data_IF_529226055265
#
_entry.id   IF_529226055265
#
_cell.length_a   1.000
_cell.length_b   1.000
_cell.length_c   1.000
_cell.angle_alpha   90.00
_cell.angle_beta   90.00
_cell.angle_gamma   90.00
#
_symmetry.space_group_name_H-M   'P 1'
#
loop_
_entity.id
_entity.type
_entity.pdbx_description
1 polymer ?
#
# COMPACT_ATOMS: atom_id res chain seq x y z
N UNK A 1 42.70 -22.25 -32.89
CA UNK A 1 42.59 -20.86 -31.92
C UNK A 1 42.42 -19.43 -32.84
N UNK A 2 43.33 -18.74 -33.74
CA UNK A 2 43.31 -17.98 -34.49
C UNK A 2 41.72 -17.50 -34.76
N UNK A 3 40.98 -18.03 -35.56
CA UNK A 3 39.82 -17.22 -36.39
C UNK A 3 38.85 -17.03 -35.07
N UNK A 4 38.69 -17.70 -33.95
CA UNK A 4 38.07 -17.15 -32.74
C UNK A 4 37.96 -15.73 -32.23
N UNK A 5 39.53 -15.45 -32.38
CA UNK A 5 40.26 -14.13 -31.54
C UNK A 5 39.98 -13.41 -32.82
N UNK A 6 39.98 -13.37 -33.93
CA UNK A 6 40.09 -12.25 -36.00
C UNK A 6 38.74 -12.06 -35.59
N UNK A 7 37.30 -13.15 -35.22
CA UNK A 7 35.91 -12.93 -35.28
C UNK A 7 35.45 -12.00 -33.75
N UNK A 8 36.25 -12.05 -32.67
CA UNK A 8 35.69 -11.83 -31.52
C UNK A 8 36.36 -9.85 -31.53
N UNK A 9 37.42 -9.82 -32.24
CA UNK A 9 37.90 -8.87 -32.83
C UNK A 9 37.80 -7.86 -33.49
N UNK A 10 36.89 -8.64 -34.72
CA UNK A 10 36.38 -7.84 -35.80
C UNK A 10 34.50 -7.52 -35.06
N UNK A 11 33.82 -8.58 -34.37
CA UNK A 11 32.65 -8.14 -33.08
C UNK A 11 32.86 -6.75 -32.43
N UNK A 12 34.14 -6.80 -31.55
CA UNK A 12 34.25 -5.59 -30.74
C UNK A 12 34.64 -4.44 -31.65
N UNK A 13 34.85 -4.28 -32.64
CA UNK A 13 34.93 -3.37 -33.88
C UNK A 13 34.16 -2.78 -33.94
N UNK A 14 33.13 -3.59 -34.35
CA UNK A 14 31.68 -3.24 -34.50
C UNK A 14 30.96 -2.47 -33.85
N UNK A 15 30.90 -3.06 -32.56
CA UNK A 15 30.28 -2.69 -31.67
C UNK A 15 30.73 -1.42 -31.14
N UNK A 16 32.08 -0.97 -30.85
CA UNK A 16 32.37 0.43 -30.79
C UNK A 16 31.61 1.53 -31.58
N UNK A 17 31.88 0.81 -32.67
CA UNK A 17 31.60 2.02 -33.90
C UNK A 17 29.33 2.09 -34.01
N UNK A 18 28.66 0.85 -33.25
CA UNK A 18 27.81 1.27 -32.98
C UNK A 18 26.92 1.61 -31.76
N UNK A 19 28.19 1.65 -30.35
CA UNK A 19 27.60 2.07 -29.04
C UNK A 19 28.15 3.55 -29.63
N UNK A 20 29.52 3.95 -29.68
CA UNK A 20 30.18 4.83 -30.00
C UNK A 20 29.83 6.54 -31.22
N UNK A 21 28.94 5.35 -31.60
CA UNK A 21 28.42 6.20 -33.13
C UNK A 21 27.02 6.60 -32.93
N UNK A 22 26.15 5.39 -32.32
CA UNK A 22 24.61 5.69 -32.37
C UNK A 22 24.51 6.54 -30.73
N UNK A 23 24.86 6.32 -29.90
CA UNK A 23 24.98 6.27 -28.29
C UNK A 23 25.52 7.77 -27.52
N UNK A 24 26.88 7.94 -28.12
CA UNK A 24 27.79 8.84 -27.98
C UNK A 24 28.32 8.23 -26.32
N UNK A 25 28.13 7.02 -26.47
CA UNK A 25 29.48 6.53 -25.52
C UNK A 25 30.84 6.40 -25.74
N UNK A 26 31.85 7.20 -24.39
CA UNK A 26 32.86 7.22 -24.30
C UNK A 26 33.90 6.99 -24.06
N UNK A 27 35.00 6.89 -23.91
CA UNK A 27 36.05 6.20 -22.61
C UNK A 27 35.60 5.09 -21.97
N UNK A 28 36.07 4.89 -20.64
CA UNK A 28 36.05 3.60 -19.76
C UNK A 28 34.56 2.55 -19.85
N UNK A 29 33.59 3.22 -19.87
CA UNK A 29 32.11 3.00 -20.62
C UNK A 29 32.26 2.51 -21.77
N UNK A 30 32.41 2.86 -22.63
CA UNK A 30 32.20 2.25 -23.84
C UNK A 30 33.27 1.13 -24.25
N UNK A 31 34.11 0.82 -23.25
CA UNK A 31 35.29 -0.29 -23.56
C UNK A 31 34.56 -1.72 -22.36
N UNK A 32 34.15 -0.93 -21.54
CA UNK A 32 33.04 -1.81 -20.23
C UNK A 32 32.03 -2.20 -21.10
N UNK A 33 31.31 -1.71 -21.61
CA UNK A 33 30.14 -2.08 -22.63
C UNK A 33 30.38 -3.15 -23.86
N UNK A 34 31.73 -2.67 -24.36
CA UNK A 34 32.09 -3.82 -25.71
C UNK A 34 32.49 -5.30 -24.66
N UNK A 35 33.45 -5.32 -23.86
CA UNK A 35 33.58 -6.10 -23.20
C UNK A 35 32.30 -7.30 -22.55
N UNK A 36 31.77 -6.61 -21.84
CA UNK A 36 30.26 -7.20 -21.67
C UNK A 36 29.19 -8.11 -22.87
N UNK A 37 28.85 -6.94 -23.55
CA UNK A 37 28.19 -7.41 -24.74
C UNK A 37 29.05 -8.27 -26.26
N UNK A 38 30.40 -8.29 -26.16
CA UNK A 38 31.12 -9.14 -27.23
C UNK A 38 30.81 -10.45 -26.96
N UNK A 39 30.94 -11.21 -25.88
CA UNK A 39 30.60 -12.76 -25.47
C UNK A 39 28.79 -12.99 -26.19
N UNK A 40 28.05 -12.16 -26.09
CA UNK A 40 26.78 -12.05 -26.15
C UNK A 40 26.42 -12.15 -27.80
N UNK A 41 27.30 -11.20 -28.64
CA UNK A 41 27.02 -10.86 -30.17
C UNK A 41 26.77 -11.94 -30.70
N UNK A 42 27.39 -13.51 -31.00
CA UNK A 42 27.16 -14.89 -31.77
C UNK A 42 25.77 -15.40 -31.47
N UNK A 43 25.04 -14.59 -29.85
CA UNK A 43 23.86 -15.46 -29.80
C UNK A 43 23.20 -14.94 -30.22
N UNK A 44 22.98 -13.67 -29.43
CA UNK A 44 21.38 -12.64 -29.53
C UNK A 44 21.58 -11.85 -30.69
N UNK A 45 22.91 -11.68 -31.97
CA UNK A 45 23.62 -11.35 -32.80
C UNK A 45 23.49 -9.72 -33.14
N UNK A 46 23.50 -8.53 -33.96
CA UNK A 46 24.53 -7.38 -34.01
C UNK A 46 22.49 -6.66 -33.72
N UNK A 47 21.43 -6.99 -34.12
CA UNK A 47 19.99 -6.06 -34.38
C UNK A 47 19.55 -6.48 -32.70
N UNK A 48 19.47 -7.28 -32.32
CA UNK A 48 19.32 -7.88 -30.79
C UNK A 48 19.77 -6.55 -29.72
N UNK A 49 21.92 -6.67 -30.37
CA UNK A 49 22.08 -6.01 -28.95
C UNK A 49 22.35 -4.02 -29.42
N UNK A 50 21.71 -3.96 -30.67
CA UNK A 50 21.52 -2.30 -30.43
C UNK A 50 19.97 -2.03 -29.50
N UNK A 51 18.85 -2.75 -29.65
CA UNK A 51 17.91 -2.85 -29.01
C UNK A 51 18.08 -2.92 -27.27
N UNK A 52 19.56 -3.68 -26.85
CA UNK A 52 20.26 -3.75 -25.70
C UNK A 52 20.30 -2.53 -25.46
N UNK A 53 21.31 -1.89 -26.45
CA UNK A 53 21.90 -0.58 -26.16
C UNK A 53 20.85 0.43 -26.49
N UNK A 54 20.05 0.34 -26.85
CA UNK A 54 19.10 1.42 -27.19
C UNK A 54 18.72 1.73 -25.64
N UNK A 55 17.55 0.69 -25.32
CA UNK A 55 17.11 0.64 -23.72
C UNK A 55 18.30 1.70 -22.77
N UNK A 56 19.63 0.59 -23.05
CA UNK A 56 20.84 1.27 -21.85
C UNK A 56 20.98 2.85 -22.34
N UNK A 57 21.10 2.58 -23.41
CA UNK A 57 21.28 4.62 -22.95
C UNK A 57 19.91 5.48 -22.94
N UNK A 58 18.99 4.93 -22.73
CA UNK A 58 17.45 5.23 -22.08
C UNK A 58 17.39 5.11 -20.06
N UNK A 59 17.74 4.35 -19.94
CA UNK A 59 17.70 3.74 -18.85
C UNK A 59 18.52 3.43 -18.03
N UNK A 60 20.29 3.77 -18.37
CA UNK A 60 20.95 3.85 -17.11
C UNK A 60 21.88 2.69 -17.28
N UNK A 61 23.07 3.44 -17.24
CA UNK A 61 24.84 2.12 -17.72
C UNK A 61 24.81 0.95 -16.62
N UNK A 62 23.81 1.00 -15.21
CA UNK A 62 24.00 -0.05 -14.47
C UNK A 62 22.81 -1.28 -14.75
N UNK A 63 22.13 -1.11 -15.31
CA UNK A 63 21.30 -2.13 -16.00
C UNK A 63 22.32 -2.78 -17.35
N UNK A 64 23.19 -2.67 -17.56
CA UNK A 64 24.43 -3.63 -18.06
C UNK A 64 25.45 -4.01 -17.37
N UNK A 65 25.35 -3.99 -16.15
CA UNK A 65 26.15 -4.83 -15.80
C UNK A 65 25.27 -6.33 -15.06
N UNK A 66 24.07 -6.00 -15.04
CA UNK A 66 23.28 -7.52 -14.69
C UNK A 66 22.53 -7.52 -16.22
N UNK A 67 22.90 -7.51 -17.29
CA UNK A 67 22.42 -7.65 -18.31
C UNK A 67 22.60 -9.05 -19.16
N UNK A 68 23.89 -9.83 -18.59
CA UNK A 68 24.12 -11.05 -19.41
C UNK A 68 23.34 -11.80 -18.61
N UNK A 69 23.30 -12.16 -17.40
CA UNK A 69 22.83 -12.72 -16.70
C UNK A 69 20.92 -12.61 -16.86
N UNK A 70 20.13 -11.84 -16.89
CA UNK A 70 19.07 -11.48 -17.63
C UNK A 70 18.90 -12.01 -18.88
N UNK A 71 19.78 -11.55 -20.16
CA UNK A 71 19.71 -11.65 -21.43
C UNK A 71 20.11 -13.66 -21.35
N UNK A 72 20.73 -14.00 -20.63
CA UNK A 72 20.80 -15.46 -20.54
C UNK A 72 19.13 -16.06 -20.04
N UNK A 73 18.93 -15.79 -18.96
CA UNK A 73 17.88 -16.14 -18.82
C UNK A 73 16.26 -15.87 -20.05
N UNK A 74 16.12 -14.85 -20.53
CA UNK A 74 15.36 -14.60 -21.27
C UNK A 74 15.78 -15.31 -22.43
N UNK A 75 17.09 -15.79 -23.23
CA UNK A 75 17.52 -16.78 -24.52
C UNK A 75 16.71 -18.41 -24.00
N UNK A 76 17.08 -18.48 -22.78
CA UNK A 76 16.11 -20.06 -22.07
C UNK A 76 14.36 -19.77 -21.93
N UNK A 77 14.12 -18.57 -22.20
CA UNK A 77 12.85 -18.24 -22.02
C UNK A 77 12.14 -18.99 -23.76
N UNK A 78 12.46 -18.89 -24.61
CA UNK A 78 12.91 -18.74 -25.59
C UNK A 78 13.33 -19.99 -26.66
N UNK A 79 13.84 -21.12 -25.56
CA UNK A 79 13.98 -22.21 -25.92
C UNK A 79 12.86 -23.40 -26.61
N UNK A 80 12.77 -23.00 -28.22
CA UNK A 80 11.32 -23.50 -28.61
C UNK A 80 12.07 -23.30 -30.22
N UNK A 81 11.96 -22.33 -30.84
CA UNK A 81 12.27 -21.67 -32.03
C UNK A 81 14.18 -21.55 -32.45
N UNK A 82 14.79 -22.02 -33.30
CA UNK A 82 16.17 -21.66 -33.46
C UNK A 82 16.48 -20.14 -33.55
N UNK A 83 15.25 -19.05 -33.90
CA UNK A 83 15.83 -17.99 -33.64
C UNK A 83 14.87 -17.41 -32.53
N UNK A 84 13.78 -17.87 -31.93
CA UNK A 84 12.95 -17.90 -30.99
C UNK A 84 13.75 -16.87 -29.88
N UNK A 85 14.78 -17.28 -29.00
CA UNK A 85 15.63 -17.19 -27.94
C UNK A 85 16.19 -15.30 -28.35
N UNK A 86 16.43 -15.17 -29.69
CA UNK A 86 17.03 -13.55 -29.97
C UNK A 86 16.02 -13.03 -30.32
N UNK A 87 14.95 -13.01 -31.01
CA UNK A 87 14.17 -12.21 -31.24
C UNK A 87 13.14 -12.09 -29.84
N UNK A 88 13.13 -12.66 -29.13
CA UNK A 88 12.15 -12.65 -27.90
C UNK A 88 13.46 -11.74 -27.19
N UNK A 89 14.50 -11.58 -26.88
CA UNK A 89 15.62 -10.73 -26.56
C UNK A 89 15.17 -9.16 -26.54
N UNK A 90 15.37 -9.34 -28.30
CA UNK A 90 15.26 -7.86 -28.70
C UNK A 90 13.82 -7.47 -28.83
N UNK A 91 12.69 -8.55 -28.48
CA UNK A 91 11.03 -8.26 -28.42
C UNK A 91 10.77 -7.29 -27.42
N UNK A 92 11.38 -8.35 -26.13
CA UNK A 92 11.07 -7.08 -24.56
C UNK A 92 12.00 -5.89 -24.35
N UNK A 93 13.76 -6.49 -24.93
CA UNK A 93 14.24 -5.09 -24.58
C UNK A 93 13.42 -3.41 -25.63
N UNK A 94 12.74 -4.06 -26.31
CA UNK A 94 12.25 -3.00 -27.32
C UNK A 94 10.88 -2.59 -26.79
N UNK A 95 10.38 -3.38 -25.83
CA UNK A 95 8.66 -3.19 -24.92
C UNK A 95 9.39 -2.33 -23.90
N UNK A 96 10.66 -2.43 -23.31
CA UNK A 96 11.38 -1.58 -22.34
C UNK A 96 11.56 -0.62 -22.20
N UNK A 97 12.51 -0.47 -23.84
CA UNK A 97 12.28 1.16 -24.81
C UNK A 97 10.99 2.09 -24.75
N UNK A 98 9.97 1.32 -24.93
CA UNK A 98 8.66 1.72 -25.23
C UNK A 98 8.05 2.46 -24.08
N UNK A 99 8.33 1.84 -22.84
CA UNK A 99 7.88 2.18 -21.84
C UNK A 99 8.36 3.00 -21.35
N UNK A 100 9.94 3.49 -21.31
CA UNK A 100 10.74 4.30 -20.96
C UNK A 100 9.99 5.32 -21.09
N UNK A 101 9.94 5.41 -22.61
CA UNK A 101 10.05 6.37 -23.89
C UNK A 101 8.34 7.42 -23.30
N UNK A 102 7.40 6.22 -23.24
CA UNK A 102 5.99 6.62 -22.96
C UNK A 102 5.76 6.99 -21.48
N UNK A 103 6.64 6.58 -20.69
CA UNK A 103 6.22 7.29 -19.32
C UNK A 103 7.48 8.25 -19.45
N UNK A 104 8.28 8.51 -19.62
CA UNK A 104 9.54 9.81 -19.87
C UNK A 104 8.55 11.13 -20.55
N UNK A 105 7.84 10.98 -21.94
CA UNK A 105 6.94 11.54 -22.25
C UNK A 105 6.11 11.85 -21.79
N UNK A 106 5.36 11.82 -20.80
CA UNK A 106 4.23 11.64 -19.67
C UNK A 106 4.90 12.52 -18.65
N UNK A 107 5.85 13.09 -18.37
CA UNK A 107 6.91 13.64 -16.92
C UNK A 107 7.10 15.06 -17.89
N UNK A 108 6.98 15.29 -19.02
CA UNK A 108 7.71 16.55 -19.43
C UNK A 108 6.52 17.56 -19.60
N UNK A 109 5.60 17.59 -19.40
CA UNK A 109 4.35 18.49 -19.82
C UNK A 109 4.18 19.52 -18.56
N UNK A 110 5.29 19.22 -17.62
CA UNK A 110 5.34 20.30 -16.48
C UNK A 110 6.14 21.12 -16.67
N UNK A 111 7.42 21.27 -17.11
CA UNK A 111 9.04 22.10 -17.55
C UNK A 111 8.88 22.18 -19.00
N UNK A 112 8.95 23.68 -19.52
CA UNK A 112 9.46 24.19 -20.84
C UNK A 112 10.73 22.81 -21.39
N UNK A 113 10.12 22.86 -22.62
CA UNK A 113 11.34 22.53 -23.42
C UNK A 113 12.11 22.44 -23.65
N UNK A 114 12.60 20.70 -23.24
CA UNK A 114 13.90 20.30 -24.29
C UNK A 114 13.46 18.97 -24.46
N UNK A 115 13.26 18.36 -25.77
CA UNK A 115 13.00 17.29 -26.53
C UNK A 115 14.40 16.60 -26.10
N UNK A 116 14.48 15.46 -24.90
CA UNK A 116 15.88 14.19 -24.70
C UNK A 116 16.31 14.00 -23.81
N UNK A 117 15.30 13.50 -22.45
CA UNK A 117 15.85 13.27 -21.29
C UNK A 117 14.62 11.99 -21.13
N UNK A 118 14.76 10.93 -20.72
CA UNK A 118 13.72 9.97 -20.07
C UNK A 118 13.79 10.08 -18.87
N UNK A 119 12.61 10.44 -18.19
CA UNK A 119 12.38 11.28 -16.82
C UNK A 119 13.04 9.84 -15.97
N UNK A 120 13.66 10.11 -14.82
CA UNK A 120 13.84 9.06 -13.74
C UNK A 120 12.68 8.00 -13.47
N UNK A 121 11.37 8.81 -13.49
CA UNK A 121 10.10 8.39 -13.56
C UNK A 121 9.92 6.59 -14.87
N UNK A 122 10.48 6.84 -15.97
CA UNK A 122 10.05 6.17 -17.35
C UNK A 122 11.16 5.20 -16.90
N UNK A 123 12.52 5.75 -16.50
CA UNK A 123 13.55 4.83 -16.09
C UNK A 123 13.49 3.84 -15.33
N UNK A 124 13.14 4.14 -14.05
CA UNK A 124 12.69 3.05 -12.82
C UNK A 124 11.62 1.70 -13.63
N UNK A 125 10.45 2.24 -14.15
CA UNK A 125 9.36 1.75 -14.46
C UNK A 125 10.11 0.59 -15.49
N UNK A 126 10.44 1.35 -16.73
CA UNK A 126 11.42 0.29 -17.64
C UNK A 126 12.25 -0.65 -16.84
N UNK A 127 13.44 -0.05 -16.15
CA UNK A 127 14.25 -1.13 -15.39
C UNK A 127 13.34 -2.23 -14.70
N UNK A 128 12.85 -1.89 -13.85
CA UNK A 128 11.84 -3.25 -13.15
C UNK A 128 10.75 -4.04 -14.07
N UNK A 129 10.32 -3.66 -15.17
CA UNK A 129 10.12 -4.51 -15.88
C UNK A 129 10.81 -4.98 -16.69
N UNK A 130 12.02 -4.86 -17.37
CA UNK A 130 13.62 -5.92 -17.69
C UNK A 130 13.68 -7.21 -16.45
N UNK A 131 13.67 -6.74 -15.15
CA UNK A 131 13.92 -7.41 -14.01
C UNK A 131 13.26 -8.65 -14.08
N UNK A 132 11.94 -8.51 -13.93
CA UNK A 132 10.34 -8.93 -14.07
C UNK A 132 10.04 -9.94 -15.40
N UNK A 133 10.69 -9.30 -16.68
CA UNK A 133 10.31 -9.95 -17.59
C UNK A 133 10.55 -11.72 -17.51
N UNK A 134 11.96 -12.10 -17.34
CA UNK A 134 11.50 -13.48 -17.12
C UNK A 134 10.88 -14.07 -16.23
N UNK A 135 10.48 -13.82 -15.10
CA UNK A 135 9.48 -14.17 -15.04
C UNK A 135 7.78 -14.07 -15.00
N UNK A 136 7.35 -12.69 -15.13
CA UNK A 136 6.59 -13.04 -16.41
C UNK A 136 6.23 -13.62 -17.62
N UNK A 137 7.13 -13.90 -18.31
CA UNK A 137 7.62 -14.65 -19.71
C UNK A 137 6.76 -16.23 -19.58
N UNK A 138 7.13 -16.59 -17.98
CA UNK A 138 7.12 -18.00 -17.64
C UNK A 138 5.64 -17.84 -16.77
N UNK A 139 5.07 -17.43 -17.15
CA UNK A 139 3.60 -17.00 -16.40
C UNK A 139 2.42 -16.47 -17.53
N UNK A 140 2.91 -15.50 -17.90
CA UNK A 140 1.75 -15.31 -19.15
C UNK A 140 2.47 -15.15 -20.39
N UNK A 141 3.32 -15.72 -20.82
CA UNK A 141 4.04 -15.34 -22.08
C UNK A 141 4.57 -14.56 -22.58
N UNK A 142 5.01 -13.70 -23.69
CA UNK A 142 4.85 -12.80 -24.19
C UNK A 142 3.77 -11.65 -24.70
N UNK A 143 2.81 -12.16 -24.95
CA UNK A 143 1.62 -11.19 -24.88
C UNK A 143 0.91 -11.04 -23.91
N UNK A 144 1.49 -11.71 -22.82
CA UNK A 144 0.60 -11.50 -21.07
C UNK A 144 2.01 -9.98 -20.81
N UNK A 145 3.19 -10.47 -21.11
CA UNK A 145 3.86 -9.20 -20.69
C UNK A 145 3.60 -7.81 -21.53
N UNK A 146 3.66 -7.86 -22.75
CA UNK A 146 3.19 -6.73 -23.51
C UNK A 146 1.62 -5.89 -22.77
N UNK A 147 0.74 -6.78 -22.28
CA UNK A 147 -0.72 -6.62 -21.76
C UNK A 147 0.01 -5.53 -20.44
N UNK A 148 0.62 -6.28 -19.72
CA UNK A 148 1.55 -6.01 -18.47
C UNK A 148 2.48 -4.92 -18.55
N UNK A 149 3.20 -4.47 -19.84
CA UNK A 149 3.89 -3.40 -19.95
C UNK A 149 2.81 -2.28 -20.43
N UNK A 150 1.55 -2.88 -21.25
CA UNK A 150 0.71 -1.25 -21.63
C UNK A 150 -0.18 -0.72 -20.20
N UNK A 151 -0.10 -1.72 -19.22
CA UNK A 151 -1.06 -1.09 -18.33
C UNK A 151 -0.03 -0.25 -17.23
N UNK A 152 1.24 -0.37 -17.47
CA UNK A 152 2.38 0.31 -16.26
C UNK A 152 2.49 1.47 -17.13
N UNK A 153 2.49 1.80 -18.58
CA UNK A 153 2.51 3.16 -19.23
C UNK A 153 1.23 3.80 -19.14
N UNK A 154 -0.17 3.02 -18.85
CA UNK A 154 -1.02 3.82 -18.62
C UNK A 154 -0.95 4.15 -17.42
N UNK A 155 -1.00 3.44 -16.09
CA UNK A 155 -0.59 3.87 -14.68
C UNK A 155 0.35 4.94 -14.83
N UNK A 156 1.57 4.36 -15.25
CA UNK A 156 2.63 5.52 -15.34
C UNK A 156 2.11 7.34 -15.60
N UNK A 157 1.49 7.16 -16.37
CA UNK A 157 0.87 8.60 -17.03
C UNK A 157 0.42 9.41 -16.06
N UNK A 158 -0.55 8.56 -15.10
CA UNK A 158 -1.09 9.04 -14.22
C UNK A 158 -0.38 8.97 -12.55
N UNK A 159 0.21 7.87 -12.12
CA UNK A 159 1.14 7.88 -11.34
C UNK A 159 2.59 6.91 -11.57
N UNK A 160 3.68 7.53 -11.82
CA UNK A 160 5.04 6.53 -12.31
C UNK A 160 5.62 6.31 -10.83
N UNK A 161 5.35 6.36 -9.90
CA UNK A 161 5.77 5.85 -8.41
C UNK A 161 4.27 4.23 -8.20
N UNK A 162 3.45 4.09 -8.45
CA UNK A 162 2.07 3.19 -9.04
C UNK A 162 2.79 2.30 -9.74
N UNK A 163 3.04 2.75 -11.14
CA UNK A 163 3.06 2.04 -12.10
C UNK A 163 4.80 1.04 -11.85
N UNK A 164 5.58 1.51 -11.67
CA UNK A 164 6.91 1.40 -11.27
C UNK A 164 6.78 0.24 -9.93
N UNK A 165 6.08 0.22 -9.14
CA UNK A 165 5.65 -0.90 -8.13
C UNK A 165 4.99 -2.07 -8.55
N UNK A 166 3.62 -1.82 -9.64
CA UNK A 166 2.67 -2.61 -9.94
C UNK A 166 3.50 -3.19 -10.88
N UNK A 167 4.84 -3.27 -11.36
CA UNK A 167 5.26 -4.27 -12.45
C UNK A 167 6.43 -5.27 -11.49
N UNK A 168 6.61 -4.88 -10.15
CA UNK A 168 7.39 -5.71 -9.09
C UNK A 168 6.41 -6.94 -8.59
N UNK A 169 4.68 -6.22 -8.86
CA UNK A 169 4.09 -7.26 -8.12
C UNK A 169 3.29 -8.09 -8.54
N UNK A 170 3.06 -7.46 -10.18
CA UNK A 170 2.60 -7.96 -11.57
C UNK A 170 2.65 -9.87 -11.54
N UNK A 171 3.86 -10.07 -11.08
CA UNK A 171 3.65 -12.05 -11.09
C UNK A 171 3.04 -12.85 -10.28
N UNK A 172 2.84 -11.91 -9.23
CA UNK A 172 2.12 -12.50 -7.40
C UNK A 172 0.73 -11.97 -8.06
N UNK A 173 0.33 -10.90 -8.55
CA UNK A 173 -0.73 -10.88 -8.58
C UNK A 173 -1.40 -11.28 -9.59
N UNK A 174 -0.84 -11.28 -10.53
CA UNK A 174 -1.35 -12.66 -12.10
C UNK A 174 -1.55 -13.60 -11.63
N UNK A 175 -0.64 -14.07 -10.86
CA UNK A 175 -1.07 -15.94 -10.30
C UNK A 175 -2.64 -16.30 -9.54
N UNK A 176 -2.89 -14.59 -8.72
CA UNK A 176 -3.86 -14.77 -8.00
C UNK A 176 -5.43 -14.22 -8.56
N UNK A 177 -5.50 -13.09 -9.28
CA UNK A 177 -5.83 -12.50 -9.99
C UNK A 177 -6.75 -12.72 -11.43
N UNK A 178 -5.31 -12.85 -12.16
CA UNK A 178 -5.23 -12.81 -14.01
C UNK A 178 -4.80 -11.67 -13.84
N UNK A 179 -4.89 -11.08 -15.54
CA UNK A 179 -4.71 -10.01 -16.14
C UNK A 179 -6.18 -8.77 -15.34
N UNK A 180 -7.05 -8.92 -15.56
CA UNK A 180 -8.39 -8.37 -15.61
C UNK A 180 -8.08 -7.46 -13.76
N UNK A 181 -7.76 -8.70 -13.23
CA UNK A 181 -7.70 -8.27 -11.38
C UNK A 181 -6.37 -7.76 -11.20
N UNK A 182 -5.24 -8.12 -12.04
CA UNK A 182 -4.33 -6.99 -11.67
C UNK A 182 -4.83 -5.76 -12.52
N UNK A 183 -5.81 -5.19 -13.47
CA UNK A 183 -6.28 -4.27 -14.09
C UNK A 183 -6.97 -3.31 -13.11
N UNK A 184 -7.71 -3.96 -12.63
CA UNK A 184 -8.39 -3.62 -11.05
C UNK A 184 -7.84 -3.14 -9.94
N UNK A 185 -6.93 -4.17 -9.47
CA UNK A 185 -5.84 -3.47 -8.92
C UNK A 185 -5.27 -2.10 -9.02
N UNK A 186 -4.52 -2.16 -9.82
CA UNK A 186 -3.86 -0.67 -10.59
C UNK A 186 -5.37 0.58 -10.76
N UNK A 187 -5.84 -0.23 -11.58
CA UNK A 187 -7.49 1.17 -11.06
C UNK A 187 -7.61 1.55 -9.57
N UNK A 188 -7.93 0.83 -8.47
CA UNK A 188 -7.64 1.13 -7.40
C UNK A 188 -6.58 1.76 -7.05
N UNK A 189 -5.52 1.79 -7.06
CA UNK A 189 -4.43 2.27 -6.57
C UNK A 189 -4.28 3.55 -6.96
N UNK A 190 -4.62 4.01 -8.46
CA UNK A 190 -5.09 5.16 -9.01
C UNK A 190 -5.90 5.96 -8.45
N UNK A 191 -7.14 5.07 -8.20
CA UNK A 191 -8.23 6.13 -7.80
C UNK A 191 -7.76 6.67 -6.73
N UNK A 192 -7.59 5.68 -5.52
CA UNK A 192 -7.50 6.54 -4.19
C UNK A 192 -5.89 6.99 -3.66
N UNK A 193 -5.03 6.98 -4.74
CA UNK A 193 -3.91 8.15 -5.37
C UNK A 193 -4.25 9.37 -5.48
N UNK A 194 -5.58 9.71 -6.07
CA UNK A 194 -6.35 11.08 -6.86
C UNK A 194 -6.64 11.89 -6.28
N UNK A 195 -7.80 10.65 -5.04
CA UNK A 195 -8.74 11.82 -4.20
C UNK A 195 -8.19 12.53 -3.06
N UNK A 196 -6.85 12.01 -2.98
CA UNK A 196 -5.88 13.06 -1.89
C UNK A 196 -5.32 13.99 -2.96
N UNK A 197 -5.23 14.43 -3.91
CA UNK A 197 -4.56 15.60 -4.42
C UNK A 197 -4.96 16.98 -4.14
N UNK A 198 -5.16 17.22 -2.68
CA UNK A 198 -6.04 18.19 -2.13
C UNK A 198 -5.32 18.57 -0.62
N UNK A 199 -4.65 17.06 -0.66
CA UNK A 199 -3.87 17.39 1.15
C UNK A 199 -2.74 16.46 1.25
N UNK A 200 -1.48 16.92 0.19
CA UNK A 200 -0.19 17.18 0.78
C UNK A 200 0.65 15.44 0.44
N UNK A 201 0.97 15.62 -1.09
CA UNK A 201 1.14 14.66 -1.82
C UNK A 201 2.18 13.54 -1.44
N UNK A 202 2.90 13.68 -0.28
CA UNK A 202 3.52 12.47 0.74
C UNK A 202 2.99 11.94 1.49
N UNK A 203 2.14 11.43 2.18
CA UNK A 203 1.58 10.82 3.08
C UNK A 203 0.42 9.98 1.80
N UNK A 204 0.25 10.06 0.91
CA UNK A 204 -0.85 9.61 0.31
C UNK A 204 0.05 8.33 -0.61
N UNK A 205 1.44 8.32 -1.20
CA UNK A 205 2.25 7.60 -1.79
C UNK A 205 2.89 6.41 -1.03
N UNK A 206 2.70 6.79 0.62
CA UNK A 206 3.07 5.78 1.35
C UNK A 206 1.52 4.85 1.48
N UNK A 207 0.73 5.11 1.49
CA UNK A 207 -0.26 4.56 2.25
C UNK A 207 -0.50 4.00 0.11
N UNK A 208 -0.49 4.55 -0.43
CA UNK A 208 -0.77 3.66 -2.22
C UNK A 208 0.12 2.63 -2.42
N UNK A 209 1.71 2.66 -1.69
CA UNK A 209 2.63 1.47 -2.15
C UNK A 209 1.95 0.30 -0.86
N UNK A 210 1.92 0.83 0.33
CA UNK A 210 1.40 -0.24 1.52
C UNK A 210 -0.14 -1.19 0.72
N UNK A 211 -0.97 0.09 0.50
CA UNK A 211 -1.86 -1.11 -0.80
C UNK A 211 -1.61 -1.86 -1.86
N UNK A 212 -0.29 -1.32 -2.76
CA UNK A 212 0.01 -2.50 -3.43
C UNK A 212 0.53 -3.63 -2.80
N UNK A 213 1.37 -3.25 -1.91
CA UNK A 213 2.35 -4.50 -1.25
C UNK A 213 1.37 -5.43 -0.37
N UNK A 214 0.32 -5.22 0.11
CA UNK A 214 -0.99 -6.16 0.85
C UNK A 214 -1.77 -6.38 -0.13
N UNK A 215 -1.81 -6.07 -1.53
CA UNK A 215 -3.00 -6.67 -2.23
C UNK A 215 -3.38 -7.76 -2.13
N UNK A 216 -1.91 -8.77 -2.68
CA UNK A 216 -1.73 -10.29 -2.86
C UNK A 216 -2.56 -10.99 -1.22
N UNK A 217 -1.80 -10.47 -0.55
CA UNK A 217 -2.28 -10.86 0.85
C UNK A 217 -4.03 -10.61 1.47
N UNK A 218 -4.39 -9.47 0.94
CA UNK A 218 -5.75 -9.44 1.30
C UNK A 218 -6.18 -9.89 0.44
N UNK A 219 -6.33 -10.09 -1.35
CA UNK A 219 -6.82 -10.82 -1.95
C UNK A 219 -7.24 -11.94 -1.86
N UNK A 220 -6.36 -12.73 -1.28
CA UNK A 220 -6.45 -14.41 -0.70
C UNK A 220 -6.80 -14.43 0.83
N UNK A 221 -7.61 -13.18 1.47
CA UNK A 221 -8.45 -13.17 2.81
C UNK A 221 -9.57 -13.10 2.61
N UNK A 222 -10.04 -11.97 1.86
CA UNK A 222 -11.17 -10.99 1.09
C UNK A 222 -12.15 -10.95 0.28
N UNK A 223 -11.22 -11.47 -1.00
CA UNK A 223 -11.23 -11.27 -2.07
C UNK A 223 -11.56 -9.88 -2.90
N UNK A 224 -11.39 -9.25 -4.10
CA UNK A 224 -11.46 -8.12 -4.73
C UNK A 224 -12.46 -7.24 -4.46
N UNK A 225 -13.69 -7.76 -3.82
CA UNK A 225 -14.76 -6.94 -3.54
C UNK A 225 -14.38 -6.12 -2.18
N UNK A 226 -13.92 -7.42 -0.93
CA UNK A 226 -13.38 -7.04 -0.06
C UNK A 226 -11.80 -5.71 -0.09
N UNK A 227 -11.18 -6.06 -0.80
CA UNK A 227 -9.72 -5.17 -1.04
C UNK A 227 -10.60 -3.77 -1.02
N UNK A 228 -11.47 -3.84 -2.34
CA UNK A 228 -11.80 -2.73 -2.81
C UNK A 228 -12.56 -1.57 -1.55
N UNK A 229 -13.47 -2.39 -0.68
CA UNK A 229 -13.88 -1.76 0.30
C UNK A 229 -12.71 -0.94 1.33
N UNK A 230 -11.64 -2.19 1.97
CA UNK A 230 -10.86 -1.75 2.76
C UNK A 230 -10.12 -0.75 2.01
N UNK A 231 -9.79 -0.75 0.85
CA UNK A 231 -8.97 0.73 0.40
C UNK A 231 -9.78 1.97 0.51
N UNK A 232 -10.79 1.86 0.07
CA UNK A 232 -11.73 2.92 0.05
C UNK A 232 -11.76 3.30 1.80
N UNK A 233 -12.20 2.66 2.67
CA UNK A 233 -12.08 3.44 4.26
C UNK A 233 -11.10 3.47 4.41
N UNK A 234 -9.59 3.06 3.63
CA UNK A 234 -8.30 3.36 4.43
C UNK A 234 -8.06 4.60 3.64
N UNK A 235 -8.28 5.12 2.51
CA UNK A 235 -8.11 6.32 1.40
C UNK A 235 -9.20 7.10 2.47
N UNK A 236 -9.95 7.80 2.97
CA UNK A 236 -10.74 8.10 4.14
C UNK A 236 -9.94 8.64 5.29
N UNK A 237 -9.40 7.50 5.44
CA UNK A 237 -8.60 7.58 7.06
C UNK A 237 -6.80 8.33 6.59
N UNK A 238 -6.42 8.20 5.61
CA UNK A 238 -5.35 8.40 4.94
C UNK A 238 -5.67 10.34 4.60
N UNK A 239 -6.76 10.40 4.56
CA UNK A 239 -7.08 12.02 4.46
C UNK A 239 -6.96 13.11 5.21
N UNK A 240 -7.21 12.26 6.91
CA UNK A 240 -6.54 12.90 8.16
C UNK A 240 -5.30 12.06 8.87
N UNK A 241 -4.92 10.47 8.75
CA UNK A 241 -3.37 10.49 8.96
C UNK A 241 -3.08 8.92 8.07
N UNK A 242 -2.44 9.30 7.20
CA UNK A 242 -1.40 8.44 6.38
C UNK A 242 -0.75 7.14 7.28
N UNK A 243 -0.72 7.44 8.15
CA UNK A 243 0.17 6.62 9.33
C UNK A 243 -0.90 5.29 9.79
N UNK A 244 -2.10 5.97 10.18
CA UNK A 244 -3.39 5.37 10.78
C UNK A 244 -3.80 4.96 9.87
N UNK A 245 -4.03 5.16 8.42
CA UNK A 245 -4.59 4.40 7.22
C UNK A 245 -3.58 3.07 7.07
N UNK A 246 -2.24 3.19 7.13
CA UNK A 246 -1.33 2.05 6.69
C UNK A 246 -1.61 1.20 8.11
N UNK A 247 -1.88 1.24 9.04
CA UNK A 247 -1.93 0.27 10.38
C UNK A 247 -3.20 -0.43 10.32
N UNK A 248 -4.51 0.58 9.64
CA UNK A 248 -5.70 0.01 9.64
C UNK A 248 -5.96 -1.31 8.26
N UNK A 249 -5.13 -0.55 7.26
CA UNK A 249 -5.20 -1.46 6.34
C UNK A 249 -4.57 -3.16 6.63
N UNK A 250 -3.08 -3.03 7.42
CA UNK A 250 -2.74 -4.42 8.25
C UNK A 250 -3.53 -5.10 9.14
N UNK A 251 -4.84 -4.03 9.87
CA UNK A 251 -5.30 -5.02 10.85
C UNK A 251 -6.66 -4.91 9.95
N UNK A 252 -7.00 -4.83 9.31
CA UNK A 252 -8.54 -4.65 8.31
C UNK A 252 -8.88 -6.34 7.78
N UNK A 253 -7.78 -7.40 7.73
CA UNK A 253 -8.60 -8.64 7.40
C UNK A 253 -8.62 -9.27 9.04
N UNK A 254 -7.84 -9.18 9.75
CA UNK A 254 -8.34 -9.68 11.21
C UNK A 254 -9.95 -9.02 12.09
N UNK A 255 -9.91 -8.05 11.24
CA UNK A 255 -10.97 -6.86 11.61
C UNK A 255 -12.59 -7.61 10.75
N UNK A 256 -12.38 -7.55 9.62
CA UNK A 256 -13.09 -8.02 9.01
C UNK A 256 -13.44 -9.55 9.35
N UNK A 257 -12.91 -10.38 9.32
CA UNK A 257 -13.04 -11.74 9.57
C UNK A 257 -13.60 -11.95 11.59
N UNK A 258 -13.35 -10.90 12.42
CA UNK A 258 -13.77 -11.34 13.70
C UNK A 258 -15.28 -11.17 13.55
N UNK A 259 -15.77 -12.24 14.63
CA UNK A 259 -17.37 -12.13 14.69
C UNK A 259 -18.06 -11.17 15.24
N UNK A 260 -19.24 -10.49 14.37
CA UNK A 260 -20.07 -9.26 15.18
C UNK A 260 -19.62 -8.05 14.35
N UNK A 261 -18.26 -7.87 13.76
CA UNK A 261 -17.78 -6.64 13.08
C UNK A 261 -17.97 -6.78 12.01
N UNK A 262 -17.77 -7.38 10.67
CA UNK A 262 -17.48 -7.47 9.58
C UNK A 262 -17.24 -6.26 8.74
N UNK A 263 -17.27 -6.12 7.82
CA UNK A 263 -17.86 -4.79 7.04
C UNK A 263 -17.91 -3.52 7.25
N UNK A 264 -19.52 -3.83 7.86
CA UNK A 264 -20.30 -2.91 8.40
C UNK A 264 -19.74 -2.23 10.27
N UNK A 265 -19.43 -3.03 10.61
CA UNK A 265 -18.49 -2.50 11.94
C UNK A 265 -17.55 -1.63 11.75
N UNK A 266 -16.62 -2.05 10.82
CA UNK A 266 -15.57 -1.34 10.13
C UNK A 266 -15.96 0.09 9.41
N UNK A 267 -16.67 0.13 8.67
CA UNK A 267 -17.40 1.27 7.97
C UNK A 267 -17.92 2.20 8.92
N UNK A 268 -18.52 1.37 9.97
CA UNK A 268 -19.31 2.66 11.25
C UNK A 268 -18.04 3.19 11.86
N UNK A 269 -17.01 2.58 12.65
CA UNK A 269 -15.82 2.81 13.23
C UNK A 269 -15.01 4.11 12.29
N UNK A 270 -14.84 3.90 10.75
CA UNK A 270 -14.32 4.27 10.14
C UNK A 270 -15.20 5.73 9.82
N UNK A 271 -16.22 5.83 9.87
CA UNK A 271 -17.34 6.36 9.50
C UNK A 271 -17.41 7.87 10.92
N UNK A 272 -17.54 7.22 12.06
CA UNK A 272 -17.44 7.94 13.38
C UNK A 272 -15.95 9.11 13.03
N UNK A 273 -14.83 8.00 12.81
CA UNK A 273 -13.53 8.38 13.17
C UNK A 273 -13.33 9.93 11.96
N UNK A 274 -13.69 9.48 10.89
CA UNK A 274 -13.64 10.84 9.84
C UNK A 274 -14.99 12.12 10.33
N UNK A 275 -15.66 11.74 11.17
CA UNK A 275 -16.80 12.87 12.21
C UNK A 275 -15.42 13.59 12.89
N UNK A 276 -14.86 12.74 13.95
CA UNK A 276 -14.32 13.16 14.62
C UNK A 276 -12.82 14.24 14.32
N UNK A 277 -12.62 13.52 12.88
CA UNK A 277 -11.46 14.18 12.83
C UNK A 277 -11.76 15.68 11.95
N UNK A 278 -12.75 15.82 11.64
CA UNK A 278 -13.82 17.28 11.18
C UNK A 278 -13.23 18.37 12.38
N UNK A 279 -13.08 18.10 13.98
CA UNK A 279 -12.97 18.11 15.12
C UNK A 279 -11.28 18.27 15.40
N UNK A 280 -10.89 17.02 15.47
CA UNK A 280 -9.66 16.19 15.83
C UNK A 280 -9.03 15.94 15.49
N UNK A 281 -8.23 15.52 14.24
CA UNK A 281 -7.61 14.74 13.71
C UNK A 281 -6.55 13.72 14.59
N UNK A 282 -6.29 14.29 15.81
CA UNK A 282 -5.71 13.25 17.11
C UNK A 282 -6.06 12.81 17.40
N UNK A 283 -7.69 13.12 17.64
CA UNK A 283 -8.33 12.03 18.65
C UNK A 283 -8.77 10.80 17.89
N UNK A 284 -9.34 11.56 16.23
CA UNK A 284 -9.76 10.47 15.48
C UNK A 284 -8.59 9.34 15.32
N UNK A 285 -7.34 10.44 15.00
CA UNK A 285 -6.26 9.06 14.73
C UNK A 285 -6.02 7.78 15.79
N UNK A 286 -6.03 8.60 16.95
CA UNK A 286 -5.54 7.71 18.10
C UNK A 286 -6.95 6.77 18.28
N UNK A 287 -7.78 7.31 18.01
CA UNK A 287 -9.19 6.34 18.75
C UNK A 287 -9.53 5.18 17.46
N UNK A 288 -9.10 5.63 16.43
CA UNK A 288 -8.99 4.12 14.89
C UNK A 288 -7.53 3.53 15.53
N UNK A 289 -6.71 3.88 16.36
CA UNK A 289 -5.75 3.36 16.71
C UNK A 289 -6.11 1.92 17.87
N UNK A 290 -6.91 2.37 18.55
CA UNK A 290 -7.47 1.45 19.66
C UNK A 290 -8.47 0.75 18.86
N UNK A 291 -9.41 1.01 17.78
CA UNK A 291 -10.10 0.40 17.80
C UNK A 291 -10.21 -0.88 17.60
N UNK A 292 -9.20 -1.77 17.32
CA UNK A 292 -9.17 -3.40 17.27
C UNK A 292 -9.36 -3.66 18.73
N UNK A 293 -9.14 -2.98 19.37
CA UNK A 293 -9.25 -3.64 21.28
C UNK A 293 -11.34 -3.17 21.68
N UNK A 294 -11.58 -2.23 20.74
CA UNK A 294 -12.81 -1.92 21.19
C UNK A 294 -13.94 -2.43 20.15
N UNK A 295 -13.76 -2.60 18.82
CA UNK A 295 -14.77 -2.89 17.87
C UNK A 295 -15.09 -4.30 18.15
N UNK A 296 -16.16 -4.65 18.30
CA UNK A 296 -17.42 -5.34 18.60
C UNK A 296 -17.87 -5.72 20.17
N UNK A 297 -16.47 -5.13 21.20
CA UNK A 297 -17.01 -5.12 22.44
C UNK A 297 -18.09 -3.78 22.87
N UNK A 298 -17.97 -2.56 22.04
CA UNK A 298 -18.81 -1.24 22.37
C UNK A 298 -19.19 -1.19 21.61
N UNK A 299 -20.48 -0.35 21.52
CA UNK A 299 -21.33 0.26 20.46
C UNK A 299 -20.48 1.57 19.87
N UNK A 300 -20.63 1.86 18.82
CA UNK A 300 -20.16 3.15 18.00
C UNK A 300 -21.22 4.36 18.58
N UNK A 301 -22.13 4.27 19.74
CA UNK A 301 -22.56 5.79 20.86
C UNK A 301 -21.60 5.68 21.65
N UNK A 302 -21.00 4.03 22.19
CA UNK A 302 -19.85 4.87 23.47
C UNK A 302 -18.66 5.31 22.94
N UNK A 303 -17.98 4.97 22.04
CA UNK A 303 -17.22 5.42 20.74
C UNK A 303 -17.18 6.72 20.36
N UNK A 304 -18.73 7.53 20.29
CA UNK A 304 -18.50 8.81 19.90
C UNK A 304 -18.36 9.82 21.17
N UNK A 305 -19.21 8.88 22.25
CA UNK A 305 -19.26 9.61 24.03
C UNK A 305 -17.34 9.69 24.01
N UNK A 306 -16.79 8.85 23.98
CA UNK A 306 -15.51 8.50 24.33
C UNK A 306 -14.62 9.51 23.41
N UNK A 307 -15.04 9.93 22.27
CA UNK A 307 -14.05 10.95 21.24
C UNK A 307 -14.30 12.10 21.57
N UNK A 308 -15.62 12.53 22.17
CA UNK A 308 -16.74 13.72 22.42
C UNK A 308 -15.52 14.03 23.61
N UNK A 309 -15.68 13.05 24.63
CA UNK A 309 -14.62 13.29 25.79
C UNK A 309 -13.32 14.05 25.61
N UNK A 310 -12.95 12.85 24.80
CA UNK A 310 -11.32 13.26 24.12
C UNK A 310 -10.95 14.40 23.35
N UNK A 311 -11.90 14.86 22.62
CA UNK A 311 -11.78 16.31 22.12
C UNK A 311 -11.81 17.59 22.79
N UNK A 312 -12.45 17.42 24.04
CA UNK A 312 -12.61 18.38 25.48
C UNK A 312 -11.70 18.13 25.81
N UNK A 313 -10.90 17.33 26.06
CA UNK A 313 -9.75 17.14 26.83
C UNK A 313 -8.75 17.63 26.28
N UNK A 314 -8.51 17.33 24.92
CA UNK A 314 -7.47 17.87 23.77
C UNK A 314 -7.67 19.45 23.62
N UNK A 315 -8.65 19.96 23.62
CA UNK A 315 -8.46 21.56 23.85
C UNK A 315 -7.80 22.24 24.85
N UNK A 316 -7.68 21.15 26.21
CA UNK A 316 -6.79 21.67 27.42
C UNK A 316 -5.73 21.38 27.34
N UNK A 317 -5.24 19.88 27.42
CA UNK A 317 -4.05 19.01 27.50
C UNK A 317 -4.37 17.71 26.44
N UNK A 318 -3.27 17.71 25.59
CA UNK A 318 -3.62 16.72 24.76
C UNK A 318 -2.44 15.44 25.11
N UNK A 319 -1.83 15.40 25.96
CA UNK A 319 -1.12 14.58 26.73
C UNK A 319 -1.86 13.03 27.69
N UNK A 320 -2.93 14.18 28.33
CA UNK A 320 -4.12 13.48 29.12
C UNK A 320 -5.47 13.15 28.27
N UNK A 321 -5.56 13.78 26.83
CA UNK A 321 -6.75 12.89 25.62
C UNK A 321 -5.98 11.99 25.52
N UNK A 322 -4.34 11.68 24.84
CA UNK A 322 -4.12 10.63 24.23
C UNK A 322 -3.86 9.38 25.81
N UNK A 323 -3.17 10.00 26.83
CA UNK A 323 -3.50 8.70 28.11
C UNK A 323 -5.10 8.27 28.14
N UNK A 324 -6.06 9.25 27.91
CA UNK A 324 -7.34 8.51 28.15
C UNK A 324 -7.94 7.65 27.53
N UNK A 325 -7.40 7.47 25.95
CA UNK A 325 -7.52 6.74 24.97
C UNK A 325 -7.06 5.48 25.13
N UNK A 326 -5.66 5.94 25.80
CA UNK A 326 -4.78 4.54 26.07
C UNK A 326 -5.28 3.72 27.23
N UNK A 327 -6.01 4.33 27.99
CA UNK A 327 -6.48 3.14 29.54
C UNK A 327 -7.74 2.96 28.97
N UNK A 328 -8.78 3.38 28.11
CA UNK A 328 -10.11 3.26 27.78
C UNK A 328 -10.85 1.71 27.21
N UNK A 329 -9.64 0.23 26.86
CA UNK A 329 -9.61 -0.84 26.16
C UNK A 329 -9.83 -1.42 27.69
N UNK A 330 -8.77 -0.92 28.88
CA UNK A 330 -9.06 -1.69 30.21
C UNK A 330 -10.10 -0.97 30.67
N UNK A 331 -10.50 -0.07 31.09
CA UNK A 331 -11.22 0.43 31.47
C UNK A 331 -13.35 -0.17 30.70
N UNK A 332 -13.24 -0.51 29.69
CA UNK A 332 -14.62 -1.16 29.36
C UNK A 332 -14.32 -2.10 29.35
N UNK A 333 -13.29 -3.23 29.63
CA UNK A 333 -13.18 -4.52 29.80
C UNK A 333 -13.72 -4.38 31.23
N UNK A 334 -13.13 -3.87 32.34
CA UNK A 334 -13.41 -3.74 33.22
C UNK A 334 -14.83 -3.77 33.92
N UNK A 335 -15.65 -2.50 32.98
CA UNK A 335 -16.91 -2.23 33.01
C UNK A 335 -18.05 -2.94 32.54
N UNK A 336 -17.47 -4.10 31.28
CA UNK A 336 -18.24 -5.13 30.75
C UNK A 336 -18.64 -6.18 31.77
N UNK A 337 -17.49 -6.47 32.50
CA UNK A 337 -17.69 -7.59 33.63
C UNK A 337 -18.23 -7.17 34.88
N UNK A 338 -18.52 -5.70 35.36
CA UNK A 338 -18.97 -5.31 36.09
C UNK A 338 -20.79 -5.58 35.91
N UNK A 339 -21.17 -5.14 34.42
CA UNK A 339 -22.47 -5.03 34.07
C UNK A 339 -22.94 -6.82 33.71
N UNK A 340 -21.76 -7.63 33.39
CA UNK A 340 -22.30 -9.43 33.59
C UNK A 340 -22.07 -9.58 34.85
N UNK A 341 -23.62 -9.42 34.91
CA UNK A 341 -24.42 -10.32 36.35
C UNK A 341 -24.63 -11.90 36.55
N UNK A 342 -24.66 -12.69 37.45
CA UNK A 342 -25.00 -13.71 37.50
C UNK A 342 -26.00 -14.58 36.79
N UNK A 343 -27.27 -13.44 36.13
CA UNK A 343 -28.34 -14.09 35.92
C UNK A 343 -27.98 -14.05 33.67
N UNK A 344 -28.22 -14.93 33.50
CA UNK A 344 -27.49 -15.15 31.62
C UNK A 344 -29.05 -15.06 30.98
N UNK A 345 -30.14 -14.00 31.48
CA UNK A 345 -31.22 -14.58 30.72
C UNK A 345 -31.42 -13.22 29.44
N UNK A 346 -30.35 -11.73 29.71
CA UNK A 346 -30.30 -11.26 28.91
C UNK A 346 -29.07 -10.93 28.38
N UNK A 347 -28.26 -11.21 27.26
CA UNK A 347 -26.74 -11.11 27.17
C UNK A 347 -26.84 -9.46 26.52
N UNK A 348 -27.19 -8.16 27.46
CA UNK A 348 -26.83 -6.94 26.97
C UNK A 348 -26.48 -6.25 28.21
N UNK A 349 -26.73 -6.27 29.28
CA UNK A 349 -26.17 -5.70 30.43
C UNK A 349 -25.27 -4.94 30.54
N UNK A 350 -23.60 -5.30 30.16
CA UNK A 350 -22.74 -5.44 29.91
C UNK A 350 -22.20 -3.33 29.32
N UNK A 351 -22.80 -3.87 27.95
CA UNK A 351 -23.02 -2.87 27.23
C UNK A 351 -23.52 -1.49 27.39
N UNK A 352 -25.11 -1.76 27.96
CA UNK A 352 -25.90 -0.84 27.93
C UNK A 352 -24.84 -0.04 29.40
N UNK A 353 -24.20 -0.78 30.44
CA UNK A 353 -23.67 0.02 31.39
C UNK A 353 -22.25 0.75 30.81
N UNK A 354 -21.52 0.12 29.79
CA UNK A 354 -20.64 1.19 28.95
C UNK A 354 -20.84 2.07 28.67
N UNK A 355 -21.92 2.45 27.87
CA UNK A 355 -22.74 3.17 27.53
C UNK A 355 -23.31 4.35 28.31
N UNK A 356 -23.59 3.95 29.47
CA UNK A 356 -24.58 5.07 30.28
C UNK A 356 -23.32 5.89 30.83
N UNK A 357 -21.94 4.87 31.39
CA UNK A 357 -20.98 5.96 32.15
C UNK A 357 -20.26 6.36 31.00
N UNK A 358 -20.26 6.39 29.68
CA UNK A 358 -19.36 7.18 28.89
C UNK A 358 -20.05 8.65 28.60
N UNK A 359 -21.47 8.17 28.80
CA UNK A 359 -22.99 9.17 27.92
C UNK A 359 -22.40 10.28 29.38
N UNK A 360 -22.47 10.04 30.72
CA UNK A 360 -22.56 10.31 31.88
C UNK A 360 -20.94 11.61 31.68
N UNK A 361 -19.68 10.84 31.73
CA UNK A 361 -18.91 11.16 31.32
C UNK A 361 -18.95 12.25 30.36
N UNK A 362 -19.48 12.12 29.43
CA UNK A 362 -19.13 12.97 27.97
C UNK A 362 -20.04 14.04 28.36
N UNK A 363 -21.32 14.54 29.25
CA UNK A 363 -22.29 15.29 29.76
C UNK A 363 -21.65 15.90 30.91
N UNK A 364 -20.69 15.54 31.62
CA UNK A 364 -19.98 15.75 32.75
C UNK A 364 -19.05 16.90 32.08
N UNK A 365 -18.26 16.56 31.08
CA UNK A 365 -17.42 17.47 30.57
C UNK A 365 -18.00 18.55 29.85
N UNK A 366 -18.95 18.39 29.00
CA UNK A 366 -19.34 19.04 27.82
C UNK A 366 -20.46 20.11 28.47
N UNK A 367 -21.39 19.91 28.89
CA UNK A 367 -22.22 20.62 30.23
C UNK A 367 -21.87 21.24 30.97
N UNK A 368 -21.20 20.22 31.96
CA UNK A 368 -20.60 21.01 33.26
C UNK A 368 -19.00 21.62 32.88
N UNK A 369 -18.15 21.64 31.80
CA UNK A 369 -17.34 22.19 31.48
C UNK A 369 -16.35 21.65 32.80
N UNK A 370 -16.27 20.36 32.51
CA UNK A 370 -15.26 19.93 33.29
C UNK A 370 -14.78 18.56 33.23
N UNK A 371 -13.87 18.46 32.13
CA UNK A 371 -13.56 17.20 31.71
C UNK A 371 -12.68 16.62 32.87
N UNK A 372 -12.07 17.55 33.73
CA UNK A 372 -11.34 16.92 34.71
C UNK A 372 -12.01 16.28 36.08
N UNK A 373 -13.27 16.43 36.17
CA UNK A 373 -13.76 15.90 37.21
C UNK A 373 -14.78 14.58 36.29
N UNK A 374 -15.06 14.69 34.38
CA UNK A 374 -15.25 13.89 34.05
C UNK A 374 -14.42 12.69 33.89
N UNK A 375 -13.23 12.70 34.25
CA UNK A 375 -11.91 12.07 33.65
C UNK A 375 -11.29 11.27 35.20
N UNK A 376 -11.83 12.23 36.16
CA UNK A 376 -11.57 11.44 37.46
C UNK A 376 -13.06 10.30 37.41
N UNK A 377 -14.18 10.57 37.61
CA UNK A 377 -15.47 10.34 37.14
C UNK A 377 -15.17 8.58 36.78
N UNK A 378 -14.58 8.87 35.24
CA UNK A 378 -14.73 7.92 34.65
C UNK A 378 -14.13 6.74 35.33
N UNK A 379 -12.40 7.28 35.84
CA UNK A 379 -11.44 6.00 36.24
C UNK A 379 -12.01 5.81 37.17
N UNK A 380 -12.37 5.83 38.25
CA UNK A 380 -13.64 5.35 39.11
C UNK A 380 -14.86 4.79 39.17
N UNK A 381 -15.51 4.59 37.70
CA UNK A 381 -16.66 4.23 37.72
C UNK A 381 -16.46 2.65 37.88
N UNK A 382 -15.30 2.23 37.78
CA UNK A 382 -15.70 0.08 37.78
C UNK A 382 -15.82 0.23 39.38
N UNK A 383 -14.91 0.94 40.37
CA UNK A 383 -15.19 0.93 41.65
C UNK A 383 -16.73 0.95 42.61
N UNK A 384 -16.98 2.44 41.69
CA UNK A 384 -18.41 3.05 42.02
C UNK A 384 -19.37 1.69 41.98
N UNK A 385 -19.36 1.30 40.56
CA UNK A 385 -20.57 0.42 40.13
C UNK A 385 -20.48 -1.03 40.76
N UNK A 386 -18.90 -1.41 41.19
CA UNK A 386 -18.80 -2.71 42.34
C UNK A 386 -19.42 -3.01 43.71
N UNK A 387 -19.16 -1.06 44.01
CA UNK A 387 -19.92 -0.85 45.38
C UNK A 387 -21.02 -0.65 45.43
N UNK A 388 -21.65 -0.21 44.36
CA UNK A 388 -23.46 0.53 43.70
C UNK A 388 -24.06 -1.18 44.21
N UNK A 389 -23.72 -2.58 43.36
CA UNK A 389 -23.97 -3.71 43.14
C UNK A 389 -23.51 -4.64 44.34
N UNK A 390 -22.47 -4.26 45.17
CA UNK A 390 -23.05 -4.46 46.50
C UNK A 390 -23.91 -3.99 47.37
N UNK A 391 -24.18 -2.88 47.46
CA UNK A 391 -24.97 -1.92 48.56
C UNK A 391 -26.62 -2.65 48.26
N UNK A 392 -26.77 -2.72 46.40
CA UNK A 392 -27.97 -3.03 46.10
C UNK A 392 -28.46 -4.56 46.40
N UNK A 393 -27.81 -5.61 46.10
CA UNK A 393 -27.82 -7.16 46.34
C UNK A 393 -27.50 -7.64 48.09
N UNK A 394 -27.19 -6.12 49.10
CA UNK A 394 -27.38 -6.17 49.83
C UNK A 394 -29.40 -5.85 50.65
N UNK A 395 -29.93 -5.64 50.03
CA UNK A 395 -31.26 -5.60 50.35
C UNK A 395 -32.34 -6.44 50.28
N UNK A 396 -32.14 -7.72 50.67
CA UNK A 396 -32.78 -9.24 50.75
C UNK A 396 -33.13 -9.02 52.14
N UNK A 397 -33.99 -8.36 52.70
CA UNK A 397 -35.07 -8.38 53.60
C UNK A 397 -34.42 -7.96 54.72
N UNK A 398 -35.01 -6.57 55.48
CA UNK A 398 -35.24 -6.18 56.12
C UNK A 398 -37.03 -6.47 56.68
N UNK A 399 -36.86 -7.58 57.38
CA UNK A 399 -38.75 -7.68 57.62
C UNK A 399 -38.46 -7.06 58.76
N UNK A 400 -39.48 -6.30 59.27
CA UNK A 400 -40.47 -5.54 59.76
C UNK A 400 -41.40 -7.11 60.04
#
# INVERSE_FOLDING_TARGET
MERNSIKKALGARKLRKLLGGNYDYEGEILEKLVSKLCPLLDRVGYEGLEKVASVCSQVAVSLLEESPELIERLLKCGEGDKDGGKELVAKVYGLCSQVAREVGAAGEVGKEGKVGKVGEAGEGTAIRLLERSPELLDRVGYEGLEKVASLCSRVAREDSFVAARLVGLSPELLDRVGYEGLEKVAGLCSRVGKDGEGRGRGRERRFVAALLERSPELLDRVGYEGLERVAGLCGEVAGFSGGTAVKLLAWSPELVGREGVGYEGLEEVVGLCSRVAREDSFVAARLLEMSPALVGRVGCESLEQLAELCCEVNKDDGFVAARLLEESPALVARLLKCGEGEEEEQGGGGKELVASVYWLCSQVAVAGKSWRTSVRLLGQSPELVERLRRLGGGWKGGKE
#
